data_IF_053971321701
#
_entry.id   IF_053971321701
#
_cell.length_a   1.000
_cell.length_b   1.000
_cell.length_c   1.000
_cell.angle_alpha   90.00
_cell.angle_beta   90.00
_cell.angle_gamma   90.00
#
_symmetry.space_group_name_H-M   'P 1'
#
loop_
_entity.id
_entity.type
_entity.pdbx_description
1 polymer ?
#
# COMPACT_ATOMS: atom_id res chain seq x y z
N UNK A 1 21.44 -51.63 31.19
CA UNK A 1 21.94 -50.68 29.92
C UNK A 1 20.97 -50.53 28.38
N UNK A 2 20.96 -49.09 28.88
CA UNK A 2 19.67 -48.13 28.08
C UNK A 2 20.40 -47.98 26.92
N UNK A 3 19.34 -48.20 25.53
CA UNK A 3 19.78 -47.51 24.01
C UNK A 3 18.55 -46.26 24.40
N UNK A 4 19.63 -45.55 23.88
CA UNK A 4 18.99 -44.12 23.74
C UNK A 4 18.94 -44.15 22.24
N UNK A 5 17.43 -43.63 21.96
CA UNK A 5 17.28 -43.37 20.88
C UNK A 5 17.56 -41.74 19.71
N UNK A 6 17.77 -41.96 18.84
CA UNK A 6 18.69 -41.12 18.23
C UNK A 6 17.01 -40.02 18.17
N UNK A 7 17.38 -38.64 18.39
CA UNK A 7 16.27 -37.56 18.16
C UNK A 7 16.43 -37.34 16.75
N UNK A 8 15.07 -37.22 16.08
CA UNK A 8 14.44 -36.29 14.90
C UNK A 8 15.45 -35.22 15.23
N UNK A 9 15.89 -34.86 13.77
CA UNK A 9 16.02 -33.02 13.50
C UNK A 9 15.15 -32.20 13.51
N UNK A 10 14.49 -31.77 13.97
CA UNK A 10 13.44 -30.30 13.23
C UNK A 10 13.28 -30.06 12.02
N UNK A 11 12.12 -30.06 11.31
CA UNK A 11 11.59 -30.40 10.39
C UNK A 11 11.83 -28.97 9.76
N UNK A 12 12.78 -28.41 9.10
CA UNK A 12 12.88 -27.02 8.76
C UNK A 12 11.85 -26.68 7.50
N UNK A 13 11.00 -26.22 7.93
CA UNK A 13 9.75 -25.55 7.41
C UNK A 13 10.49 -24.62 6.34
N UNK A 14 10.18 -24.57 5.34
CA UNK A 14 10.63 -23.99 3.95
C UNK A 14 10.07 -22.48 3.99
N UNK A 15 10.87 -21.75 4.53
CA UNK A 15 10.63 -20.11 4.31
C UNK A 15 10.63 -19.58 2.89
N UNK A 16 9.88 -20.31 1.69
CA UNK A 16 9.78 -19.70 0.32
C UNK A 16 8.84 -18.73 0.41
N UNK A 17 7.88 -18.21 0.81
CA UNK A 17 6.93 -17.39 0.80
C UNK A 17 7.76 -16.13 1.58
N UNK A 18 8.19 -16.05 2.27
CA UNK A 18 8.56 -14.75 3.07
C UNK A 18 9.65 -14.46 2.77
N UNK A 19 10.32 -15.22 1.94
CA UNK A 19 11.56 -14.47 1.29
C UNK A 19 11.10 -13.53 0.10
N UNK A 20 10.27 -14.21 -0.76
CA UNK A 20 9.57 -13.40 -2.23
C UNK A 20 9.04 -12.44 -1.81
N UNK A 21 8.36 -12.04 -0.69
CA UNK A 21 7.59 -11.17 0.35
C UNK A 21 8.04 -10.07 0.54
N UNK A 22 9.82 -10.66 0.86
CA UNK A 22 10.72 -9.49 1.61
C UNK A 22 11.25 -8.78 0.57
N UNK A 23 12.11 -9.02 -0.61
CA UNK A 23 12.42 -8.66 -1.98
C UNK A 23 11.28 -7.67 -2.37
N UNK A 24 10.22 -8.33 -3.16
CA UNK A 24 8.88 -7.32 -3.25
C UNK A 24 8.91 -5.94 -2.67
N UNK A 25 8.74 -6.42 -1.14
CA UNK A 25 8.53 -4.83 -0.40
C UNK A 25 10.04 -4.24 -0.22
N UNK A 26 11.15 -4.62 -0.58
CA UNK A 26 12.63 -3.90 -0.83
C UNK A 26 12.61 -3.16 -2.01
N UNK A 27 11.91 -4.16 -3.16
CA UNK A 27 11.64 -3.17 -4.37
C UNK A 27 11.01 -1.95 -4.23
N UNK A 28 9.25 -1.94 -3.87
CA UNK A 28 8.70 -0.99 -3.33
C UNK A 28 9.52 0.07 -2.16
N UNK A 29 10.50 -0.37 -1.42
CA UNK A 29 10.88 0.50 -0.66
C UNK A 29 11.97 1.73 -1.41
N UNK A 30 12.65 0.89 -2.48
CA UNK A 30 13.55 1.41 -3.05
C UNK A 30 12.78 2.53 -4.38
N UNK A 31 12.15 2.11 -5.00
CA UNK A 31 11.38 2.69 -5.75
C UNK A 31 10.89 4.30 -5.00
N UNK A 32 10.44 3.99 -4.13
CA UNK A 32 9.43 5.32 -2.95
C UNK A 32 10.54 5.88 -2.66
N UNK A 33 12.26 5.30 -2.28
CA UNK A 33 13.15 6.10 -1.88
C UNK A 33 13.47 7.12 -3.03
N UNK A 34 13.41 6.52 -4.32
CA UNK A 34 13.49 7.15 -5.56
C UNK A 34 12.62 8.48 -5.74
N UNK A 35 11.77 8.00 -5.93
CA UNK A 35 10.55 9.07 -6.16
C UNK A 35 10.62 10.06 -4.99
N UNK A 36 10.62 9.71 -3.76
CA UNK A 36 10.56 11.21 -2.68
C UNK A 36 11.79 11.89 -2.40
N UNK A 37 12.74 11.01 -3.09
CA UNK A 37 14.42 11.95 -3.40
C UNK A 37 14.41 12.96 -4.62
N UNK A 38 13.38 12.79 -5.16
CA UNK A 38 13.22 13.92 -6.82
C UNK A 38 12.61 15.05 -6.72
N UNK A 39 11.63 15.18 -4.87
CA UNK A 39 11.33 16.25 -4.02
C UNK A 39 12.42 17.41 -4.52
N UNK A 40 11.34 18.85 -5.01
CA UNK A 40 12.11 20.00 -5.40
C UNK A 40 11.15 20.77 -5.27
N UNK A 41 11.52 22.26 -5.42
CA UNK A 41 10.41 23.11 -5.37
C UNK A 41 8.52 22.91 -5.29
N UNK A 42 8.94 21.78 -4.08
CA UNK A 42 7.48 21.53 -3.47
C UNK A 42 6.78 20.38 -4.39
N UNK A 43 7.60 19.71 -5.22
CA UNK A 43 6.63 19.10 -5.94
C UNK A 43 8.16 17.72 -6.13
N UNK A 44 7.02 16.24 -6.29
CA UNK A 44 8.34 15.31 -6.90
C UNK A 44 8.10 15.01 -8.51
N UNK A 45 9.24 14.76 -8.89
CA UNK A 45 9.75 15.47 -10.56
C UNK A 45 10.34 13.60 -11.14
N UNK A 46 10.03 12.26 -10.31
CA UNK A 46 10.29 11.41 -10.60
C UNK A 46 9.41 10.64 -11.67
N UNK A 47 9.13 9.77 -12.02
CA UNK A 47 7.97 9.37 -12.92
C UNK A 47 7.16 8.59 -11.82
N UNK A 48 6.12 8.84 -11.73
CA UNK A 48 5.07 9.09 -10.88
C UNK A 48 4.58 7.30 -10.38
N UNK A 49 3.22 7.50 -11.17
CA UNK A 49 2.26 6.52 -10.62
C UNK A 49 2.70 4.86 -11.80
N UNK A 50 2.59 4.42 -10.93
CA UNK A 50 2.56 2.29 -12.09
C UNK A 50 1.74 1.68 -11.51
N UNK A 51 2.00 0.77 -11.63
CA UNK A 51 0.93 -0.52 -10.76
C UNK A 51 1.19 -1.21 -9.96
N UNK A 52 2.80 -0.70 -9.57
CA UNK A 52 2.55 -0.59 -7.77
C UNK A 52 2.81 0.23 -6.83
N UNK A 53 2.75 1.78 -7.89
CA UNK A 53 2.28 2.74 -6.63
C UNK A 53 1.83 3.44 -7.51
N UNK A 54 0.91 4.81 -6.26
CA UNK A 54 0.01 5.36 -6.95
C UNK A 54 -0.10 6.94 -5.53
N UNK A 55 0.06 7.89 -6.09
CA UNK A 55 -0.43 9.44 -5.07
C UNK A 55 -2.02 9.52 -4.81
N UNK A 56 -1.86 9.81 -3.75
CA UNK A 56 -3.33 10.27 -3.28
C UNK A 56 -3.03 11.36 -2.34
N UNK A 57 -4.30 12.65 -2.84
CA UNK A 57 -4.30 13.42 -1.99
C UNK A 57 -5.18 13.45 -0.58
N UNK A 58 -4.95 13.62 0.25
CA UNK A 58 -6.07 13.43 1.44
C UNK A 58 -7.37 13.92 1.57
N UNK A 59 -8.36 13.37 1.44
CA UNK A 59 -9.86 13.04 0.64
C UNK A 59 -10.62 14.36 1.41
N UNK A 60 -11.53 14.93 1.29
CA UNK A 60 -12.34 16.10 2.20
C UNK A 60 -11.67 17.49 2.61
N UNK A 61 -9.69 17.31 2.22
CA UNK A 61 -9.08 18.62 2.75
C UNK A 61 -9.43 19.94 1.02
N UNK A 62 -9.73 19.67 0.17
CA UNK A 62 -10.69 20.42 -0.84
C UNK A 62 -11.37 21.66 -0.39
N UNK A 63 -11.51 22.57 -0.80
CA UNK A 63 -12.59 23.45 0.03
C UNK A 63 -13.45 23.75 -1.17
N UNK A 64 -13.99 25.35 -1.05
CA UNK A 64 -14.78 26.25 -2.21
C UNK A 64 -13.53 26.33 -3.09
N UNK A 65 -13.71 26.88 -4.38
CA UNK A 65 -12.52 27.60 -5.39
C UNK A 65 -11.49 26.22 -4.88
N UNK A 66 -11.23 25.25 -4.64
CA UNK A 66 -10.07 24.47 -4.58
C UNK A 66 -8.95 24.86 -3.76
N UNK A 67 -9.34 25.52 -2.71
CA UNK A 67 -8.20 26.20 -1.76
C UNK A 67 -8.20 24.58 -0.94
N UNK A 68 -6.93 24.63 0.04
CA UNK A 68 -6.70 23.75 0.75
C UNK A 68 -7.03 23.68 2.15
N UNK A 69 -7.57 22.90 2.87
CA UNK A 69 -8.28 23.54 4.36
C UNK A 69 -6.94 22.84 4.98
N UNK A 70 -6.74 23.08 6.45
CA UNK A 70 -6.03 22.95 7.39
C UNK A 70 -6.01 21.19 7.41
N UNK A 71 -4.71 20.41 7.54
CA UNK A 71 -5.22 18.65 7.81
C UNK A 71 -5.52 18.82 9.40
N UNK A 72 -5.88 17.10 9.18
CA UNK A 72 -6.88 16.49 10.81
C UNK A 72 -6.08 15.78 10.88
N UNK A 73 -5.99 15.37 12.37
CA UNK A 73 -5.22 14.24 12.90
C UNK A 73 -6.04 13.30 12.56
N UNK A 74 -7.51 13.42 12.77
CA UNK A 74 -8.22 12.34 11.88
C UNK A 74 -9.42 12.50 11.37
N UNK A 75 -9.84 12.51 9.89
CA UNK A 75 -10.87 11.95 8.71
C UNK A 75 -11.11 11.14 8.35
N UNK A 76 -12.48 11.24 8.54
CA UNK A 76 -13.17 9.36 8.34
C UNK A 76 -13.39 9.15 6.95
N UNK A 77 -13.68 10.58 5.97
CA UNK A 77 -14.05 10.38 4.64
C UNK A 77 -12.09 10.20 3.48
N UNK A 78 -11.27 10.01 4.41
CA UNK A 78 -9.95 9.96 3.92
C UNK A 78 -9.55 8.78 3.88
N UNK A 79 -9.83 8.29 5.44
CA UNK A 79 -9.52 6.97 5.74
C UNK A 79 -10.58 6.06 5.08
N UNK A 80 -12.13 6.28 4.72
CA UNK A 80 -12.88 5.60 3.55
C UNK A 80 -12.13 5.27 2.52
N UNK A 81 -11.83 6.45 1.94
CA UNK A 81 -11.31 6.39 0.61
C UNK A 81 -9.88 5.54 0.76
N UNK A 82 -9.14 5.57 1.35
CA UNK A 82 -7.69 4.92 1.19
C UNK A 82 -7.89 3.42 2.00
N UNK A 83 -8.73 3.23 2.25
CA UNK A 83 -9.38 1.70 2.41
C UNK A 83 -9.81 1.07 1.12
N UNK A 84 -10.78 1.40 0.47
CA UNK A 84 -10.69 1.26 -0.82
C UNK A 84 -9.53 1.28 -1.84
N UNK A 85 -8.83 2.30 -1.75
CA UNK A 85 -6.89 1.97 -2.46
C UNK A 85 -6.25 0.73 -2.08
N UNK A 86 -6.44 0.62 -0.51
CA UNK A 86 -5.35 -0.12 0.02
C UNK A 86 -6.25 -1.86 -0.46
N UNK A 87 -7.78 -1.98 -0.67
CA UNK A 87 -8.42 -2.87 -1.23
C UNK A 87 -8.31 -3.08 -2.09
N UNK A 88 -8.04 -2.45 -2.83
CA UNK A 88 -7.70 -2.82 -4.50
C UNK A 88 -6.16 -3.19 -4.58
N UNK A 89 -5.14 -2.55 -3.72
CA UNK A 89 -3.54 -3.17 -4.14
C UNK A 89 -3.49 -4.13 -3.54
N UNK A 90 -4.24 -4.37 -2.49
CA UNK A 90 -4.20 -5.88 -2.10
C UNK A 90 -4.69 -7.32 -2.52
N UNK A 91 -5.52 -6.93 -3.52
CA UNK A 91 -5.58 -7.82 -4.42
C UNK A 91 -5.17 -7.87 -5.83
N UNK A 92 -4.39 -6.86 -6.30
CA UNK A 92 -3.13 -6.66 -6.93
C UNK A 92 -2.06 -7.66 -6.99
N UNK A 93 -1.82 -8.66 -7.77
CA UNK A 93 -0.28 -9.18 -7.60
C UNK A 93 0.83 -8.27 -7.08
N UNK A 94 1.84 -8.72 -6.02
CA UNK A 94 2.78 -7.95 -5.39
C UNK A 94 2.33 -7.22 -4.63
N UNK A 95 0.90 -6.61 -4.46
CA UNK A 95 0.64 -5.64 -3.84
C UNK A 95 0.92 -4.10 -3.98
N UNK A 96 1.22 -3.28 -3.29
CA UNK A 96 1.97 -1.83 -3.73
C UNK A 96 1.93 -0.68 -2.70
N UNK A 97 2.27 0.46 -3.11
CA UNK A 97 2.69 1.46 -2.28
C UNK A 97 1.80 2.67 -2.68
N UNK A 98 0.82 3.24 -1.50
CA UNK A 98 0.46 4.62 -1.47
C UNK A 98 0.98 5.50 -1.17
N UNK A 99 1.79 6.73 -1.69
CA UNK A 99 2.20 7.80 -1.31
C UNK A 99 1.00 9.04 -0.75
N UNK A 100 0.57 9.06 0.50
CA UNK A 100 -0.72 10.04 0.41
C UNK A 100 0.08 11.52 1.01
N UNK A 101 -0.82 12.31 0.98
CA UNK A 101 -0.26 14.09 0.67
C UNK A 101 0.42 14.43 -0.30
N UNK A 102 -0.03 14.00 -1.31
CA UNK A 102 0.48 14.29 -2.81
C UNK A 102 -0.08 14.19 -3.79
N UNK A 103 -0.54 15.52 -4.50
CA UNK A 103 -1.20 15.26 -5.80
C UNK A 103 -1.17 14.31 -7.33
N UNK A 104 -2.05 13.87 -7.71
CA UNK A 104 -1.52 12.78 -8.65
C UNK A 104 -1.80 13.44 -9.59
N UNK A 105 -1.76 14.65 -9.90
CA UNK A 105 -1.99 15.24 -11.28
C UNK A 105 -0.22 15.88 -11.61
N UNK A 106 -0.04 16.45 -10.88
CA UNK A 106 1.44 17.23 -11.01
C UNK A 106 2.19 16.70 -9.97
N UNK A 107 2.24 16.25 -9.28
CA UNK A 107 2.81 15.81 -7.85
C UNK A 107 3.79 16.45 -7.11
N UNK A 108 2.41 17.56 -6.56
CA UNK A 108 2.64 18.65 -5.76
C UNK A 108 2.57 17.65 -4.55
N UNK A 109 3.60 18.56 -3.22
CA UNK A 109 3.46 17.83 -2.23
C UNK A 109 2.22 18.50 -1.45
N UNK A 110 1.50 18.18 -0.86
CA UNK A 110 0.50 19.09 0.02
C UNK A 110 0.53 18.75 1.68
N UNK A 111 1.08 17.31 1.96
CA UNK A 111 1.77 17.20 3.12
C UNK A 111 -0.01 16.46 3.90
N UNK A 112 0.08 16.11 5.02
CA UNK A 112 -1.21 15.31 5.55
C UNK A 112 -0.51 15.30 7.30
N UNK A 113 -1.57 15.58 8.28
CA UNK A 113 -1.60 15.29 9.09
C UNK A 113 -1.82 14.16 10.00
N UNK A 114 -2.60 13.25 9.41
CA UNK A 114 -3.67 12.54 9.59
C UNK A 114 -2.47 11.28 11.07
N UNK A 115 -3.00 11.19 11.82
CA UNK A 115 -2.34 9.95 12.68
C UNK A 115 -2.30 8.38 12.16
N UNK A 116 -0.86 8.33 12.46
CA UNK A 116 -0.67 7.03 11.32
C UNK A 116 -1.50 5.93 11.90
N UNK A 117 -1.39 5.63 13.54
CA UNK A 117 -2.10 4.16 13.88
C UNK A 117 -3.66 4.16 13.81
N UNK A 118 -4.32 5.26 14.23
CA UNK A 118 -5.80 5.94 13.58
C UNK A 118 -6.14 5.04 12.50
N UNK A 119 -5.09 5.79 11.76
CA UNK A 119 -5.27 5.83 9.44
C UNK A 119 -5.28 3.97 9.71
N UNK A 120 -4.66 3.69 10.14
CA UNK A 120 -4.22 1.77 9.87
C UNK A 120 -5.04 1.16 10.32
N UNK A 121 -5.61 1.58 11.71
CA UNK A 121 -7.08 0.94 12.27
C UNK A 121 -7.78 0.73 11.85
N UNK A 122 -8.24 2.36 11.05
CA UNK A 122 -9.43 2.68 10.59
C UNK A 122 -9.81 1.71 8.88
N UNK A 123 -8.46 1.63 8.59
CA UNK A 123 -8.55 0.86 6.85
C UNK A 123 -8.59 -0.79 7.82
N UNK A 124 -8.12 -1.65 8.63
CA UNK A 124 -8.11 -2.90 8.77
C UNK A 124 -9.32 -2.82 9.16
N UNK A 125 -10.34 -2.18 9.99
CA UNK A 125 -11.52 -2.35 10.32
C UNK A 125 -12.50 -2.60 9.09
N UNK A 126 -12.05 -1.19 8.53
CA UNK A 126 -12.97 -0.95 6.58
C UNK A 126 -13.08 -2.62 5.89
N UNK A 127 -11.79 -2.77 5.71
CA UNK A 127 -11.37 -3.98 4.57
C UNK A 127 -10.46 -4.91 4.95
N UNK A 128 -10.18 -5.29 6.24
CA UNK A 128 -9.58 -6.16 6.84
C UNK A 128 -8.42 -6.54 6.27
N UNK A 129 -7.32 -5.41 6.01
CA UNK A 129 -5.81 -5.04 5.73
C UNK A 129 -5.74 -3.99 6.49
N UNK A 130 -4.59 -4.44 7.15
CA UNK A 130 -3.58 -3.54 7.84
C UNK A 130 -2.57 -3.33 6.76
N UNK A 131 -2.16 -2.10 6.17
CA UNK A 131 -1.16 -1.67 5.80
C UNK A 131 -0.15 -0.88 6.68
N UNK A 132 1.40 -1.52 6.24
CA UNK A 132 2.40 -0.65 7.30
C UNK A 132 2.82 1.29 6.58
N UNK A 133 2.59 1.84 7.44
CA UNK A 133 2.49 3.10 7.29
C UNK A 133 3.77 3.85 7.56
N UNK A 134 4.73 4.26 6.62
CA UNK A 134 6.12 4.57 7.22
C UNK A 134 5.87 6.59 6.99
N UNK A 135 6.13 7.27 7.97
CA UNK A 135 6.30 8.59 8.08
C UNK A 135 7.81 9.25 7.17
N UNK A 136 7.41 10.11 6.38
CA UNK A 136 8.41 10.98 5.51
C UNK A 136 8.16 12.58 5.78
N UNK A 137 9.16 13.39 5.39
CA UNK A 137 9.09 14.60 5.94
C UNK A 137 10.18 15.16 4.75
N UNK A 138 9.10 15.91 3.95
CA UNK A 138 10.05 16.16 2.40
C UNK A 138 10.48 17.46 2.85
N UNK A 139 11.68 18.33 2.46
CA UNK A 139 11.93 19.94 2.54
C UNK A 139 12.39 20.19 4.22
N UNK A 140 13.35 19.17 4.24
CA UNK A 140 14.15 19.56 5.59
C UNK A 140 13.47 19.27 7.11
N UNK A 141 13.68 19.52 8.06
CA UNK A 141 12.77 19.57 9.67
C UNK A 141 11.61 20.20 9.52
N UNK A 142 11.29 21.02 8.82
CA UNK A 142 10.18 21.60 8.66
C UNK A 142 9.70 21.54 7.59
N UNK A 143 9.88 20.42 7.33
CA UNK A 143 8.62 19.62 5.84
C UNK A 143 7.71 19.22 5.71
N UNK A 144 7.12 19.31 4.58
CA UNK A 144 5.54 18.77 4.74
C UNK A 144 5.94 16.59 4.78
N UNK A 145 4.81 16.81 5.89
CA UNK A 145 4.69 15.18 6.16
C UNK A 145 3.72 14.31 5.49
N UNK A 146 4.82 13.57 4.95
CA UNK A 146 3.83 12.77 3.84
C UNK A 146 3.99 11.08 4.48
N UNK A 147 3.19 9.84 4.08
CA UNK A 147 2.53 8.92 4.38
C UNK A 147 2.58 8.02 3.31
N UNK A 148 3.69 6.90 3.20
CA UNK A 148 4.13 5.91 2.89
C UNK A 148 3.28 4.84 3.00
N UNK A 149 2.00 4.09 2.79
CA UNK A 149 0.87 3.35 2.72
C UNK A 149 1.61 1.91 1.95
N UNK A 150 2.22 0.56 2.75
CA UNK A 150 2.77 -0.11 2.01
C UNK A 150 1.86 -1.25 1.92
N UNK A 151 1.43 -1.94 1.25
CA UNK A 151 0.25 -3.33 1.05
C UNK A 151 0.55 -3.90 0.73
N UNK A 152 0.50 -5.36 1.24
CA UNK A 152 0.71 -6.52 1.24
C UNK A 152 -0.32 -7.18 -0.14
N UNK A 153 0.04 -7.93 -0.69
CA UNK A 153 -0.96 -8.85 -1.62
C UNK A 153 -1.26 -9.76 -0.88
N UNK A 154 -2.70 -9.67 -0.48
CA UNK A 154 -3.75 -10.65 -0.14
C UNK A 154 -3.93 -12.12 -0.41
N UNK A 155 -4.10 -13.19 0.26
CA UNK A 155 -4.48 -14.45 0.36
C UNK A 155 -5.75 -14.76 -0.22
N UNK A 156 -6.84 -13.74 0.20
CA UNK A 156 -8.08 -13.95 -0.39
C UNK A 156 -9.04 -13.00 -0.84
N UNK A 157 -9.87 -12.88 -2.06
CA UNK A 157 -10.31 -11.56 -2.28
C UNK A 157 -10.77 -10.60 -1.16
N UNK A 158 -10.24 -9.25 -1.88
CA UNK A 158 -10.45 -8.32 -0.53
C UNK A 158 -11.78 -7.77 -0.86
N UNK A 159 -12.60 -7.02 -0.33
CA UNK A 159 -13.51 -6.03 -0.90
C UNK A 159 -13.18 -4.91 -0.48
N UNK A 160 -13.78 -3.99 -1.54
CA UNK A 160 -13.85 -2.21 -0.62
C UNK A 160 -14.92 -1.99 0.40
N UNK A 161 -15.21 -0.85 0.50
CA UNK A 161 -16.60 -0.16 1.53
C UNK A 161 -17.82 -0.46 0.90
N UNK A 162 -17.91 -0.61 -0.52
CA UNK A 162 -18.98 -0.38 -1.41
C UNK A 162 -18.86 -2.03 -1.91
N UNK A 163 -18.18 -3.03 -0.80
CA UNK A 163 -18.64 -4.51 -1.48
C UNK A 163 -18.64 -4.60 -2.50
N UNK A 164 -16.67 -4.33 -3.39
CA UNK A 164 -17.10 -4.38 -5.13
C UNK A 164 -15.48 -5.33 -4.82
N UNK A 165 -15.37 -5.87 -5.70
CA UNK A 165 -13.87 -6.44 -5.64
C UNK A 165 -13.20 -5.95 -6.76
N UNK A 166 -11.99 -5.21 -6.69
CA UNK A 166 -11.52 -4.26 -7.49
C UNK A 166 -9.75 -4.69 -7.69
N UNK A 167 -8.83 -4.64 -8.60
CA UNK A 167 -7.43 -4.72 -8.85
C UNK A 167 -7.11 -3.75 -9.28
N UNK A 168 -5.78 -3.44 -9.91
CA UNK A 168 -5.22 -2.58 -10.47
C UNK A 168 -5.04 -3.31 -11.70
N UNK A 169 -5.03 -2.75 -12.57
CA UNK A 169 -5.03 -2.41 -14.35
C UNK A 169 -4.20 -1.27 -14.64
N UNK A 170 -2.80 -1.42 -14.94
CA UNK A 170 -1.61 0.36 -14.89
C UNK A 170 -1.89 0.88 -13.71
N UNK A 171 -2.34 1.97 -14.03
CA UNK A 171 -2.84 3.08 -13.12
C UNK A 171 -4.34 3.04 -12.60
N UNK A 172 -4.86 2.64 -12.77
CA UNK A 172 -6.86 2.18 -12.18
C UNK A 172 -6.85 1.08 -11.89
N UNK A 173 -8.03 1.20 -10.49
CA UNK A 173 -8.42 0.41 -9.77
C UNK A 173 -9.64 0.02 -10.73
N UNK A 174 -9.84 -1.21 -11.08
CA UNK A 174 -11.02 -1.66 -12.00
C UNK A 174 -12.05 -3.37 -11.20
N UNK A 175 -12.70 -3.28 -11.27
CA UNK A 175 -13.76 -4.49 -11.30
C UNK A 175 -13.18 -5.57 -11.60
N UNK A 176 -13.40 -6.68 -10.90
CA UNK A 176 -13.19 -7.88 -11.41
C UNK A 176 -14.05 -9.07 -10.54
N UNK A 177 -14.37 -10.06 -11.39
CA UNK A 177 -15.25 -11.03 -11.21
C UNK A 177 -14.09 -12.12 -9.83
N UNK A 178 -14.50 -12.45 -9.05
CA UNK A 178 -13.97 -13.46 -8.05
C UNK A 178 -13.78 -14.71 -8.34
N UNK A 179 -14.02 -14.97 -9.95
CA UNK A 179 -13.74 -16.40 -10.65
C UNK A 179 -12.09 -16.08 -11.19
N UNK A 180 -11.91 -14.90 -11.72
CA UNK A 180 -10.94 -14.54 -12.40
C UNK A 180 -9.70 -13.90 -11.57
N UNK A 181 -10.71 -13.71 -10.31
CA UNK A 181 -8.98 -13.25 -9.18
C UNK A 181 -8.56 -14.51 -8.86
N UNK A 182 -9.18 -15.90 -8.77
CA UNK A 182 -9.05 -17.21 -8.28
C UNK A 182 -7.86 -17.56 -9.36
N UNK A 183 -8.68 -17.75 -10.49
CA UNK A 183 -7.73 -18.14 -12.04
C UNK A 183 -6.44 -17.34 -11.84
N UNK A 184 -6.39 -16.04 -11.77
CA UNK A 184 -5.10 -15.27 -11.81
C UNK A 184 -3.99 -15.60 -10.59
N UNK A 185 -4.35 -15.68 -9.94
CA UNK A 185 -3.64 -16.23 -8.25
C UNK A 185 -3.27 -17.34 -8.65
N UNK A 186 -4.09 -18.82 -9.04
CA UNK A 186 -2.81 -20.01 -9.67
C UNK A 186 -2.27 -19.90 -10.37
N UNK A 187 -2.66 -19.25 -11.35
CA UNK A 187 -0.98 -19.31 -12.67
C UNK A 187 0.04 -18.67 -12.01
N UNK A 188 -0.34 -17.72 -10.81
CA UNK A 188 0.70 -16.85 -10.39
C UNK A 188 1.52 -18.02 -9.42
N UNK A 189 1.03 -18.93 -8.71
CA UNK A 189 1.34 -20.30 -8.27
C UNK A 189 2.16 -21.03 -9.10
N UNK A 190 2.13 -21.16 -9.95
CA UNK A 190 2.38 -22.11 -11.46
C UNK A 190 3.82 -21.53 -11.49
N UNK A 191 3.98 -20.28 -11.92
CA UNK A 191 5.09 -19.78 -11.78
C UNK A 191 5.99 -19.97 -10.81
N UNK A 192 5.80 -19.43 -9.85
CA UNK A 192 6.87 -19.40 -8.42
C UNK A 192 6.93 -21.20 -7.93
N UNK A 193 6.65 -21.97 -8.72
CA UNK A 193 7.42 -22.85 -8.49
C UNK A 193 7.76 -23.82 -9.79
N UNK A 194 8.30 -22.59 -10.55
CA UNK A 194 9.26 -23.16 -11.98
C UNK A 194 10.46 -22.68 -11.58
#
# INVERSE_FOLDING_TARGET
VGQEEPSNPPETYCCGDGMILSERRRDLEKQVAEILASYRDGQLHANRESASIDFKEEAGRRGAGGILLPGETRNAEAASKLADEVACFANTPGGGALILGVEDSHGTVLGTELDTEWLRQRIDEAVQVAPDIVEHHLGGAQGLRVLVLYVPQAKEPVYDTGNKLRWRVGDHCKPIDRSLWWEHRENMREYDEM
#
